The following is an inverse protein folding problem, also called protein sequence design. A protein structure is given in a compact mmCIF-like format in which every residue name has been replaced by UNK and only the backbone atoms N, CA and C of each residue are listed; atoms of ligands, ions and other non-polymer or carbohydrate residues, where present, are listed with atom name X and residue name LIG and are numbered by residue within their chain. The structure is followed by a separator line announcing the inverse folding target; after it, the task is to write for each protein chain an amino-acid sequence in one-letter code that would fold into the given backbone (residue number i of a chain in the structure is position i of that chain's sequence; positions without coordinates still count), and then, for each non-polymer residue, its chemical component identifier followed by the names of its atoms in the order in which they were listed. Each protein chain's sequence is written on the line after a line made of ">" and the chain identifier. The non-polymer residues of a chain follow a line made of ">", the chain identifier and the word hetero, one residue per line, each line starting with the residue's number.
data_IF_472725161591
#
_entry.id   IF_472725161591
#
_cell.length_a   1.000
_cell.length_b   1.000
_cell.length_c   1.000
_cell.angle_alpha   90.00
_cell.angle_beta   90.00
_cell.angle_gamma   90.00
#
_symmetry.space_group_name_H-M   'P 1'
#
loop_
_entity.id
_entity.type
_entity.pdbx_description
1 polymer ?
#
# COMPACT_ATOMS: atom_id res chain seq x y z
N UNK A 1 -6.41 -1.20 -2.00
CA UNK A 1 -4.84 -0.97 -1.34
C UNK A 1 -4.93 -2.28 -0.21
N UNK A 2 -3.66 -2.15 0.66
CA UNK A 2 -3.77 -2.98 1.26
C UNK A 2 -2.92 -2.49 2.56
N UNK A 3 -3.56 -2.10 3.54
CA UNK A 3 -2.46 -1.91 5.05
C UNK A 3 -2.01 -3.42 5.60
N UNK A 4 -0.81 -2.86 6.22
CA UNK A 4 -0.15 -3.98 7.49
C UNK A 4 1.09 -3.44 8.15
N UNK A 5 1.21 -3.75 9.29
CA UNK A 5 1.91 -3.69 10.14
C UNK A 5 2.91 -4.73 9.63
N UNK A 6 4.18 -4.06 9.95
CA UNK A 6 5.37 -4.94 9.87
C UNK A 6 5.90 -5.91 10.98
N UNK A 7 6.49 -7.20 11.12
CA UNK A 7 6.79 -7.35 12.69
C UNK A 7 8.21 -6.33 13.26
N UNK A 8 8.55 -6.13 14.42
CA UNK A 8 9.47 -5.62 15.30
C UNK A 8 10.83 -5.68 14.23
N UNK A 9 11.70 -4.57 14.12
CA UNK A 9 12.65 -4.35 13.51
C UNK A 9 13.19 -4.81 11.91
N UNK A 10 11.87 -5.27 11.52
CA UNK A 10 11.95 -5.59 10.09
C UNK A 10 11.35 -4.48 8.88
N UNK A 11 12.33 -4.14 7.89
CA UNK A 11 11.91 -3.22 7.06
C UNK A 11 11.18 -3.77 6.03
N UNK A 12 10.39 -2.81 5.48
CA UNK A 12 10.03 -3.60 4.07
C UNK A 12 10.67 -3.48 2.89
N UNK A 13 10.63 -4.68 2.06
CA UNK A 13 11.48 -4.86 0.75
C UNK A 13 10.31 -4.95 -0.34
N UNK A 14 9.83 -3.76 -0.96
CA UNK A 14 9.16 -3.54 -2.41
C UNK A 14 9.27 -5.28 -3.29
N UNK A 15 10.23 -5.37 -3.95
CA UNK A 15 10.68 -6.41 -4.59
C UNK A 15 10.66 -7.54 -4.08
N UNK A 16 10.79 -7.95 -2.93
CA UNK A 16 10.60 -9.17 -1.92
C UNK A 16 8.78 -9.24 -2.17
N UNK A 17 8.10 -7.81 -1.93
CA UNK A 17 6.93 -8.27 -1.91
C UNK A 17 5.82 -8.24 -2.69
N UNK A 18 6.79 -7.37 -4.32
CA UNK A 18 6.34 -7.79 -5.34
C UNK A 18 6.56 -9.07 -6.01
N UNK A 19 7.37 -10.38 -5.69
CA UNK A 19 7.28 -10.97 -6.09
C UNK A 19 6.67 -12.28 -5.57
N UNK A 20 6.37 -12.22 -4.02
CA UNK A 20 5.50 -12.82 -3.22
C UNK A 20 3.88 -12.68 -3.96
N UNK A 21 3.51 -11.49 -3.93
CA UNK A 21 2.38 -11.11 -4.25
C UNK A 21 2.18 -11.70 -5.68
N UNK A 22 3.17 -11.62 -6.86
CA UNK A 22 2.75 -12.55 -7.55
C UNK A 22 2.81 -14.28 -8.30
N UNK A 23 3.72 -14.46 -7.39
CA UNK A 23 3.70 -16.32 -6.87
C UNK A 23 2.30 -16.68 -6.37
N UNK A 24 1.51 -15.73 -5.52
CA UNK A 24 0.51 -16.16 -4.89
C UNK A 24 -0.99 -16.03 -5.32
N UNK A 25 -1.12 -14.60 -6.14
CA UNK A 25 -2.09 -14.00 -6.44
C UNK A 25 -1.98 -13.30 -7.50
N UNK A 26 -3.48 -14.05 -8.52
CA UNK A 26 -3.90 -13.24 -9.66
C UNK A 26 -3.59 -12.02 -9.74
N UNK A 27 -3.41 -11.79 -11.04
CA UNK A 27 -2.87 -10.26 -11.03
C UNK A 27 -4.31 -9.01 -10.89
N UNK A 28 -5.44 -9.42 -10.64
CA UNK A 28 -6.76 -8.58 -10.35
C UNK A 28 -6.80 -8.73 -8.55
N UNK A 29 -6.44 -9.58 -8.31
CA UNK A 29 -6.05 -9.57 -6.59
C UNK A 29 -5.03 -9.00 -5.94
N UNK A 30 -3.87 -8.76 -6.83
CA UNK A 30 -2.64 -8.29 -6.54
C UNK A 30 -3.29 -6.46 -5.85
N UNK A 31 -2.52 -6.20 -5.21
CA UNK A 31 -3.03 -4.80 -4.44
C UNK A 31 -2.15 -3.74 -5.40
N UNK A 32 -2.55 -2.62 -5.78
CA UNK A 32 -1.96 -1.51 -6.58
C UNK A 32 -1.09 -0.46 -5.14
N UNK A 33 -1.53 -0.94 -4.23
CA UNK A 33 -1.16 0.27 -2.68
C UNK A 33 -1.04 -0.68 -1.73
N UNK A 34 0.36 -0.28 -1.21
CA UNK A 34 0.73 -1.02 0.15
C UNK A 34 0.62 0.06 1.31
N UNK A 35 0.15 0.24 2.09
CA UNK A 35 0.43 1.09 3.12
C UNK A 35 0.85 0.66 4.48
N UNK A 36 1.89 0.81 5.47
CA UNK A 36 3.01 0.33 6.49
C UNK A 36 2.37 1.16 7.42
N UNK A 37 1.82 0.46 8.43
CA UNK A 37 1.10 1.19 9.86
C UNK A 37 1.48 0.69 11.08
N UNK A 38 2.10 1.43 11.63
CA UNK A 38 2.86 1.12 13.21
C UNK A 38 1.96 0.06 13.99
N UNK A 39 0.50 0.24 13.96
CA UNK A 39 -0.78 -0.16 14.46
C UNK A 39 -1.43 -0.09 13.56
N UNK A 40 -2.74 -1.78 13.54
CA UNK A 40 -3.78 -1.57 12.78
C UNK A 40 -4.76 -1.65 14.45
N UNK A 41 -5.65 -0.49 13.63
CA UNK A 41 -6.60 0.15 14.30
C UNK A 41 -7.70 -1.16 15.07
N UNK A 42 -8.19 -1.37 15.90
CA UNK A 42 -8.69 -2.73 16.03
C UNK A 42 -10.16 -2.22 17.52
N UNK A 43 -11.13 -2.70 16.96
CA UNK A 43 -12.29 -2.42 18.04
C UNK A 43 -12.47 -3.02 19.24
N UNK A 44 -13.22 -2.56 20.24
CA UNK A 44 -13.84 -3.31 21.30
C UNK A 44 -14.00 -4.87 21.20
N UNK A 45 -14.51 -5.04 20.28
CA UNK A 45 -14.88 -6.47 19.82
C UNK A 45 -13.73 -7.50 18.26
N UNK A 46 -12.88 -7.10 18.93
CA UNK A 46 -11.38 -7.03 17.90
C UNK A 46 -11.47 -7.23 16.47
N UNK A 47 -12.39 -6.30 16.20
CA UNK A 47 -12.26 -6.22 14.15
C UNK A 47 -11.62 -5.06 13.85
N UNK A 48 -10.99 -5.34 12.80
CA UNK A 48 -9.94 -4.06 12.03
C UNK A 48 -11.10 -3.11 11.45
N UNK A 49 -10.46 -1.70 11.80
CA UNK A 49 -11.06 -0.91 11.79
C UNK A 49 -10.99 0.34 10.98
N UNK A 50 -11.79 -0.54 9.81
CA UNK A 50 -11.61 0.19 8.21
C UNK A 50 -12.10 1.23 7.70
N UNK A 51 -13.14 2.32 8.40
CA UNK A 51 -13.64 3.20 7.96
C UNK A 51 -12.92 4.29 7.90
N UNK A 52 -11.68 3.97 9.05
CA UNK A 52 -10.79 5.65 8.34
C UNK A 52 -9.61 5.19 7.11
N UNK A 53 -9.58 4.12 7.07
CA UNK A 53 -8.02 3.39 5.43
C UNK A 53 -9.26 4.08 4.67
N UNK A 54 -10.48 3.50 4.69
CA UNK A 54 -11.47 3.89 3.65
C UNK A 54 -11.43 5.14 3.34
N UNK A 55 -11.89 5.88 4.30
CA UNK A 55 -11.83 7.40 4.27
C UNK A 55 -10.38 8.18 3.63
N UNK A 56 -9.56 8.29 3.95
CA UNK A 56 -7.63 7.90 4.07
C UNK A 56 -7.34 7.88 2.26
N UNK A 57 -7.88 6.55 2.06
CA UNK A 57 -7.41 6.34 1.07
C UNK A 57 -5.78 6.26 0.78
N UNK A 58 -5.12 6.41 -0.71
CA UNK A 58 -4.14 6.59 -0.84
C UNK A 58 -3.51 8.09 -0.98
N UNK A 59 -3.94 9.33 0.26
CA UNK A 59 -4.04 10.66 -0.55
C UNK A 59 -2.56 10.87 0.52
N UNK A 60 -1.54 11.17 -0.45
CA UNK A 60 0.12 11.61 0.34
C UNK A 60 -0.37 12.37 1.08
N UNK A 61 -1.10 13.61 0.70
CA UNK A 61 -1.60 15.07 1.71
C UNK A 61 -1.84 14.74 3.26
N UNK A 62 -2.58 13.46 3.33
CA UNK A 62 -3.33 13.11 4.67
C UNK A 62 -2.87 12.16 5.07
N UNK A 63 -2.02 11.10 4.28
CA UNK A 63 -1.24 9.87 5.12
C UNK A 63 0.41 10.62 5.12
N UNK A 64 0.68 10.22 6.19
CA UNK A 64 1.75 10.14 6.92
C UNK A 64 2.65 8.79 7.20
N UNK A 65 2.01 8.01 7.11
CA UNK A 65 2.39 6.48 6.77
C UNK A 65 2.78 6.12 5.40
N UNK A 66 4.39 5.43 5.45
CA UNK A 66 4.49 5.13 4.40
C UNK A 66 4.17 4.50 3.28
N UNK A 67 3.45 4.95 2.27
CA UNK A 67 2.92 4.28 1.08
C UNK A 67 3.64 4.17 0.07
N UNK A 68 3.44 2.62 -0.69
CA UNK A 68 3.92 2.29 -1.84
C UNK A 68 2.98 1.51 -2.80
N UNK A 69 3.34 2.30 -4.24
CA UNK A 69 2.67 1.86 -5.26
C UNK A 69 3.03 0.69 -6.20
N UNK A 70 1.81 -0.15 -6.94
CA UNK A 70 2.72 -1.39 -7.50
C UNK A 70 3.15 -0.45 -9.04
N UNK A 71 4.73 -0.76 -9.37
CA UNK A 71 4.99 -0.84 -10.62
C UNK A 71 5.71 -2.03 -10.77
N UNK A 72 4.59 -2.43 -12.29
CA UNK A 72 4.92 -3.39 -12.88
C UNK A 72 6.28 -3.56 -14.05
N UNK A 73 6.65 -2.42 -14.17
CA UNK A 73 8.13 -2.03 -14.93
C UNK A 73 9.37 -2.47 -14.36
N UNK A 74 9.03 -1.86 -13.14
CA UNK A 74 10.46 -2.24 -11.81
C UNK A 74 10.33 -3.07 -11.28
N UNK A 75 9.36 -3.95 -11.43
CA UNK A 75 8.53 -5.17 -10.57
C UNK A 75 9.27 -5.18 -9.11
N UNK A 76 8.55 -3.84 -8.72
CA UNK A 76 8.56 -3.67 -7.52
C UNK A 76 7.71 -2.84 -6.72
N UNK A 77 7.28 -3.16 -5.29
CA UNK A 77 6.80 -1.81 -4.85
C UNK A 77 7.30 -0.28 -4.38
N UNK A 78 7.02 0.61 -5.13
CA UNK A 78 8.41 1.98 -4.70
C UNK A 78 7.40 2.88 -3.83
N UNK A 79 7.83 3.56 -3.32
CA UNK A 79 7.85 5.07 -2.53
C UNK A 79 6.85 5.57 -2.93
N UNK A 80 5.23 6.00 -2.81
CA UNK A 80 4.35 6.60 -3.75
C UNK A 80 5.17 8.44 -3.07
N UNK A 81 5.43 8.46 -4.56
CA UNK A 81 5.73 10.19 -4.60
C UNK A 81 4.68 10.87 -4.41
N UNK A 82 4.69 12.47 -4.65
CA UNK A 82 3.87 13.50 -4.69
C UNK A 82 3.12 13.36 -6.47
N UNK A 83 4.67 13.43 -7.40
CA UNK A 83 4.45 13.24 -8.55
C UNK A 83 3.64 11.75 -8.95
N UNK A 84 4.11 10.95 -8.36
CA UNK A 84 3.48 9.36 -8.69
C UNK A 84 2.14 9.87 -8.16
N UNK A 85 1.77 10.63 -6.95
CA UNK A 85 0.03 10.19 -6.64
C UNK A 85 -0.49 11.18 -7.93
N UNK A 86 -0.22 12.70 -8.04
CA UNK A 86 -0.47 13.27 -8.90
C UNK A 86 -0.72 12.47 -10.10
N UNK A 87 -0.07 11.73 -10.86
CA UNK A 87 -0.07 11.39 -12.27
C UNK A 87 -0.77 10.14 -12.29
N UNK A 88 -1.16 9.13 -10.62
CA UNK A 88 -2.43 8.34 -10.55
C UNK A 88 -3.27 9.13 -10.95
N UNK A 89 -3.62 10.00 -10.21
CA UNK A 89 -4.86 10.94 -9.61
C UNK A 89 -5.51 11.58 -11.72
N UNK A 90 -4.34 11.66 -12.27
CA UNK A 90 -4.41 12.46 -13.73
C UNK A 90 -4.62 11.42 -14.45
N UNK A 91 -4.36 10.01 -14.19
CA UNK A 91 -4.51 9.16 -14.97
C UNK A 91 -3.73 8.46 -15.85
N UNK A 92 -2.21 9.56 -15.95
CA UNK A 92 -1.08 9.43 -16.91
C UNK A 92 -0.47 8.20 -15.80
N UNK A 93 -0.66 7.69 -15.12
CA UNK A 93 -0.19 6.41 -14.09
C UNK A 93 -0.62 5.08 -14.35
N UNK A 94 -0.40 4.12 -14.96
CA UNK A 94 -1.19 2.90 -15.61
C UNK A 94 -1.17 1.97 -13.73
N UNK A 95 -1.99 1.58 -13.44
CA UNK A 95 -2.56 0.59 -12.11
C UNK A 95 -2.13 -0.66 -12.67
#
# INVERSE_FOLDING_TARGET
>A
MAAVQLAPGQTFDGQRMYQHVRTWLPAYAAPHFIRIQDTLAITSTFKLVKSRLVREGFNVGVITDPLFVLDNQAKAFRPLTVDMYQAVCNGTWRL
#
